data_IF_577720696404
#
_entry.id   IF_577720696404
#
_cell.length_a   1.000
_cell.length_b   1.000
_cell.length_c   1.000
_cell.angle_alpha   90.00
_cell.angle_beta   90.00
_cell.angle_gamma   90.00
#
_symmetry.space_group_name_H-M   'P 1'
#
loop_
_entity.id
_entity.type
_entity.pdbx_description
1 polymer ?
#
# COMPACT_ATOMS: atom_id res chain seq x y z
N UNK A 1 44.87 -18.40 -1.69
CA UNK A 1 45.53 -18.66 -2.91
C UNK A 1 44.41 -19.68 -4.29
N UNK A 2 43.57 -18.93 -4.73
CA UNK A 2 42.60 -19.58 -5.30
C UNK A 2 41.88 -18.62 -5.86
N UNK A 3 42.41 -17.18 -5.99
CA UNK A 3 41.45 -16.47 -6.93
C UNK A 3 41.93 -15.93 -8.20
N UNK A 4 42.98 -16.04 -8.98
CA UNK A 4 44.04 -15.62 -9.77
C UNK A 4 43.67 -16.09 -11.13
N UNK A 5 42.43 -16.89 -11.27
CA UNK A 5 42.49 -17.80 -12.55
C UNK A 5 41.12 -17.40 -13.17
N UNK A 6 40.02 -16.80 -13.10
CA UNK A 6 38.76 -16.97 -13.99
C UNK A 6 38.73 -15.02 -14.12
N UNK A 7 39.63 -14.79 -14.17
CA UNK A 7 39.77 -13.15 -15.39
C UNK A 7 39.60 -13.32 -16.63
N UNK A 8 39.57 -14.36 -17.44
CA UNK A 8 39.21 -14.59 -18.69
C UNK A 8 38.33 -13.30 -19.10
N UNK A 9 38.79 -12.23 -19.98
CA UNK A 9 38.56 -11.21 -20.59
C UNK A 9 37.35 -11.29 -20.97
N UNK A 10 36.86 -12.34 -21.34
CA UNK A 10 35.24 -12.81 -21.81
C UNK A 10 34.32 -12.31 -21.00
N UNK A 11 34.11 -12.67 -19.79
CA UNK A 11 33.14 -12.42 -18.74
C UNK A 11 32.94 -10.96 -18.35
N UNK A 12 33.82 -10.20 -18.10
CA UNK A 12 34.30 -8.96 -18.14
C UNK A 12 33.16 -7.97 -19.06
N UNK A 13 33.69 -8.20 -20.42
CA UNK A 13 33.08 -7.61 -21.45
C UNK A 13 31.45 -7.92 -22.10
N UNK A 14 31.36 -9.58 -21.30
CA UNK A 14 29.78 -9.72 -21.23
C UNK A 14 29.07 -9.42 -20.29
N UNK A 15 29.37 -8.67 -19.36
CA UNK A 15 28.87 -8.03 -18.14
C UNK A 15 28.37 -6.61 -18.74
N UNK A 16 29.39 -5.72 -19.09
CA UNK A 16 29.30 -4.38 -19.42
C UNK A 16 28.21 -4.48 -20.57
N UNK A 17 28.16 -5.28 -21.45
CA UNK A 17 27.41 -5.12 -22.58
C UNK A 17 25.77 -5.45 -22.47
N UNK A 18 25.86 -6.27 -21.57
CA UNK A 18 24.29 -6.83 -20.75
C UNK A 18 23.89 -5.88 -19.86
N UNK A 19 24.95 -5.10 -19.11
CA UNK A 19 24.36 -4.02 -18.38
C UNK A 19 24.02 -2.82 -19.02
N UNK A 20 24.55 -2.22 -20.19
CA UNK A 20 24.19 -1.71 -20.89
C UNK A 20 22.74 -1.35 -21.12
N UNK A 21 22.45 -2.71 -22.08
CA UNK A 21 20.99 -3.11 -22.77
C UNK A 21 20.14 -3.46 -22.00
N UNK A 22 20.32 -4.48 -21.09
CA UNK A 22 19.46 -5.37 -20.17
C UNK A 22 18.73 -4.06 -18.98
N UNK A 23 19.65 -3.60 -18.31
CA UNK A 23 19.26 -2.99 -17.54
C UNK A 23 18.13 -1.34 -17.67
N UNK A 24 18.28 -0.90 -18.49
CA UNK A 24 17.37 0.46 -19.26
C UNK A 24 16.20 -0.51 -19.50
N UNK A 25 16.66 -1.72 -20.37
CA UNK A 25 14.98 -2.26 -20.88
C UNK A 25 13.95 -2.78 -19.74
N UNK A 26 14.57 -3.24 -18.09
CA UNK A 26 13.91 -3.74 -17.12
C UNK A 26 13.40 -2.20 -16.82
N UNK A 27 14.46 -1.35 -16.70
CA UNK A 27 14.01 -0.06 -15.98
C UNK A 27 12.95 0.56 -16.86
N UNK A 28 12.90 0.37 -18.37
CA UNK A 28 11.62 1.25 -19.07
C UNK A 28 10.50 0.15 -18.82
N UNK A 29 10.64 -1.35 -18.63
CA UNK A 29 9.51 -1.65 -18.72
C UNK A 29 8.65 -1.73 -17.32
N UNK A 30 9.59 -1.51 -16.43
CA UNK A 30 9.18 -0.94 -14.87
C UNK A 30 8.57 0.47 -15.11
N UNK A 31 9.06 1.09 -15.57
CA UNK A 31 8.30 2.67 -15.61
C UNK A 31 7.10 2.52 -16.40
N UNK A 32 6.58 1.65 -17.36
CA UNK A 32 6.00 1.53 -18.13
C UNK A 32 4.32 0.78 -17.15
N UNK A 33 4.92 -0.20 -16.42
CA UNK A 33 3.82 -0.77 -15.34
C UNK A 33 4.01 0.42 -14.68
N UNK A 34 4.09 0.92 -13.96
CA UNK A 34 4.07 2.19 -13.40
C UNK A 34 3.47 3.00 -13.84
N UNK A 35 3.31 3.50 -14.99
CA UNK A 35 2.35 4.65 -15.41
C UNK A 35 0.94 3.62 -16.10
N UNK A 36 1.46 3.05 -16.62
CA UNK A 36 -0.37 1.77 -16.64
C UNK A 36 -0.69 1.75 -15.20
N UNK A 37 -0.14 1.39 -14.24
CA UNK A 37 -0.91 1.61 -12.33
C UNK A 37 -1.35 2.92 -12.25
N UNK A 38 -0.35 4.00 -12.27
CA UNK A 38 -0.83 4.91 -12.47
C UNK A 38 -2.08 5.84 -13.01
N UNK A 39 -2.23 5.25 -14.42
CA UNK A 39 -2.73 5.84 -15.49
C UNK A 39 -4.98 5.33 -15.13
N UNK A 40 -4.76 3.61 -14.73
CA UNK A 40 -5.56 2.81 -14.04
C UNK A 40 -5.57 3.61 -12.92
N UNK A 41 -5.07 3.74 -11.73
CA UNK A 41 -5.91 4.31 -10.77
C UNK A 41 -6.03 5.90 -11.03
N UNK A 42 -5.76 6.80 -11.78
CA UNK A 42 -6.26 7.97 -12.43
C UNK A 42 -7.98 8.04 -13.25
N UNK A 43 -7.72 6.80 -14.23
CA UNK A 43 -9.09 6.40 -14.44
C UNK A 43 -10.50 5.74 -14.22
N UNK A 44 -9.85 5.41 -12.59
CA UNK A 44 -10.76 5.50 -11.57
C UNK A 44 -11.54 3.47 -11.78
N UNK A 45 -11.00 3.48 -13.34
CA UNK A 45 -11.86 2.03 -13.42
C UNK A 45 -10.85 1.09 -12.77
N UNK A 46 -11.02 0.47 -11.63
CA UNK A 46 -10.59 -0.48 -11.03
C UNK A 46 -11.60 -1.52 -10.87
N UNK A 47 -11.12 -2.17 -12.11
CA UNK A 47 -11.66 -3.63 -12.09
C UNK A 47 -10.14 -4.89 -11.17
N UNK A 48 -10.56 -4.80 -10.11
CA UNK A 48 -9.46 -6.04 -9.72
C UNK A 48 -8.77 -6.73 -10.51
N UNK A 49 -9.00 -7.40 -11.46
CA UNK A 49 -8.64 -7.87 -12.62
C UNK A 49 -7.31 -7.39 -13.06
N UNK A 50 -7.43 -5.69 -13.23
CA UNK A 50 -6.55 -4.74 -14.43
C UNK A 50 -5.59 -4.52 -13.47
N UNK A 51 -5.96 -4.51 -11.79
CA UNK A 51 -5.37 -4.50 -10.79
C UNK A 51 -4.18 -5.44 -10.31
N UNK A 52 -4.91 -7.01 -10.69
CA UNK A 52 -4.11 -7.72 -10.19
C UNK A 52 -3.00 -8.41 -11.20
N UNK A 53 -3.59 -8.11 -13.00
CA UNK A 53 -2.45 -7.65 -14.12
C UNK A 53 -0.98 -7.03 -13.66
N UNK A 54 -1.32 -5.75 -13.33
CA UNK A 54 -0.65 -4.82 -13.19
C UNK A 54 0.59 -4.98 -12.30
N UNK A 55 -0.25 -5.34 -10.85
CA UNK A 55 0.81 -6.40 -9.97
C UNK A 55 1.92 -7.66 -10.35
N UNK A 56 1.13 -8.29 -11.56
CA UNK A 56 1.93 -9.30 -11.75
C UNK A 56 2.93 -8.89 -12.61
N UNK A 57 2.58 -8.05 -13.47
CA UNK A 57 3.45 -7.43 -14.23
C UNK A 57 4.98 -6.91 -13.19
N UNK A 58 4.45 -5.91 -12.72
CA UNK A 58 4.95 -5.33 -11.78
C UNK A 58 6.09 -6.50 -11.17
N UNK A 59 5.51 -7.86 -10.84
CA UNK A 59 6.35 -8.23 -9.93
C UNK A 59 7.32 -8.94 -10.67
N UNK A 60 7.12 -9.37 -11.95
CA UNK A 60 7.45 -9.98 -13.30
C UNK A 60 8.39 -9.14 -13.59
N UNK A 61 8.12 -7.61 -13.84
CA UNK A 61 9.50 -6.27 -14.21
C UNK A 61 10.54 -6.37 -12.57
N UNK A 62 10.22 -6.72 -11.37
CA UNK A 62 10.86 -6.57 -10.73
C UNK A 62 11.82 -8.23 -10.38
N UNK A 63 11.22 -8.96 -10.47
CA UNK A 63 11.99 -10.25 -10.99
C UNK A 63 13.41 -10.17 -11.89
N UNK A 64 12.51 -9.77 -12.89
CA UNK A 64 13.55 -9.72 -13.97
C UNK A 64 14.69 -8.60 -13.69
N UNK A 65 14.72 -8.08 -12.89
CA UNK A 65 15.70 -6.46 -12.25
C UNK A 65 16.57 -7.05 -11.77
N UNK A 66 16.05 -8.35 -10.61
CA UNK A 66 16.66 -8.67 -9.70
C UNK A 66 17.58 -10.09 -9.79
N UNK A 67 17.20 -10.68 -11.42
CA UNK A 67 17.73 -12.04 -11.67
C UNK A 67 19.16 -11.39 -12.19
N UNK A 68 19.05 -10.26 -12.95
CA UNK A 68 20.33 -9.25 -13.33
C UNK A 68 20.88 -9.17 -12.19
N UNK A 69 20.43 -8.12 -11.34
CA UNK A 69 21.55 -7.76 -10.16
C UNK A 69 22.36 -8.78 -9.83
N UNK A 70 21.55 -9.69 -9.08
CA UNK A 70 22.30 -11.56 -8.81
C UNK A 70 23.25 -11.84 -9.96
N UNK A 71 22.99 -11.84 -11.25
CA UNK A 71 23.96 -12.30 -12.07
C UNK A 71 24.88 -11.68 -11.75
N UNK A 72 25.13 -9.80 -11.71
CA UNK A 72 26.24 -8.82 -12.06
C UNK A 72 26.88 -9.02 -10.76
N UNK A 73 26.08 -9.37 -9.32
CA UNK A 73 26.62 -8.49 -7.96
C UNK A 73 27.26 -10.07 -7.49
N UNK A 74 26.62 -11.26 -7.90
CA UNK A 74 26.40 -12.71 -7.33
C UNK A 74 25.48 -12.32 -5.46
N UNK A 75 25.74 -13.34 -4.90
CA UNK A 75 25.11 -14.06 -3.78
C UNK A 75 25.97 -13.12 -2.73
N UNK A 76 27.18 -13.00 -2.65
CA UNK A 76 28.11 -12.31 -1.56
C UNK A 76 27.60 -10.87 -1.29
N UNK A 77 26.54 -9.79 -2.15
CA UNK A 77 26.62 -8.72 -1.59
C UNK A 77 24.90 -8.71 -0.96
N UNK A 78 24.80 -8.32 0.29
CA UNK A 78 23.91 -8.19 1.37
C UNK A 78 22.77 -8.04 0.36
N UNK A 79 22.71 -6.31 -0.04
CA UNK A 79 21.85 -6.31 -0.77
C UNK A 79 21.35 -6.95 -1.91
N UNK A 80 21.82 -7.53 -2.00
CA UNK A 80 21.01 -8.55 -3.47
C UNK A 80 20.14 -9.99 -2.54
N UNK A 81 20.88 -10.47 -1.42
CA UNK A 81 20.04 -11.17 -0.58
C UNK A 81 19.35 -10.75 0.31
N UNK A 82 19.29 -9.55 0.41
CA UNK A 82 17.75 -8.84 1.06
C UNK A 82 16.78 -8.12 -0.02
N UNK A 83 17.21 -8.06 -0.85
CA UNK A 83 16.15 -8.13 -2.13
C UNK A 83 15.32 -9.04 -2.54
N UNK A 84 16.64 -10.45 -2.75
CA UNK A 84 15.81 -12.09 -3.06
C UNK A 84 14.69 -12.15 -1.44
N UNK A 85 15.14 -11.68 -0.20
CA UNK A 85 14.57 -11.75 1.01
C UNK A 85 12.59 -11.13 0.95
N UNK A 86 12.78 -9.72 0.38
CA UNK A 86 12.12 -8.81 0.37
C UNK A 86 10.97 -9.26 -0.61
N UNK A 87 11.67 -10.02 -2.01
CA UNK A 87 11.04 -10.18 -3.15
C UNK A 87 9.54 -11.57 -2.49
N UNK A 88 10.02 -12.60 -1.74
CA UNK A 88 9.22 -13.62 -1.31
C UNK A 88 8.40 -13.05 -0.60
N UNK A 89 8.65 -12.04 0.38
CA UNK A 89 7.80 -11.35 1.34
C UNK A 89 6.40 -10.74 0.44
N UNK A 90 6.54 -9.94 -0.60
CA UNK A 90 5.76 -8.98 -1.06
C UNK A 90 5.11 -10.46 -1.87
N UNK A 91 5.58 -11.58 -2.96
CA UNK A 91 4.96 -12.91 -3.51
C UNK A 91 3.57 -12.99 -2.54
N UNK A 92 4.41 -13.44 -1.18
CA UNK A 92 3.28 -14.03 -0.39
C UNK A 92 2.62 -13.10 0.14
N UNK A 93 2.52 -11.91 0.17
CA UNK A 93 1.66 -11.10 0.66
C UNK A 93 0.63 -10.71 -0.92
N UNK A 94 0.83 -10.52 -2.05
CA UNK A 94 0.07 -10.60 -3.25
C UNK A 94 -0.81 -11.93 -3.07
N UNK A 95 -0.43 -13.14 -2.98
CA UNK A 95 -1.05 -14.41 -2.39
C UNK A 95 -1.86 -14.17 -1.79
N UNK A 96 -1.64 -14.00 -0.50
CA UNK A 96 -2.66 -13.68 0.57
C UNK A 96 -3.88 -12.28 0.13
N UNK A 97 -3.47 -11.43 -0.36
CA UNK A 97 -4.19 -10.25 -1.01
C UNK A 97 -5.70 -10.87 -1.92
N UNK A 98 -4.93 -11.87 -2.87
CA UNK A 98 -5.65 -12.89 -3.73
C UNK A 98 -6.69 -13.64 -3.31
N UNK A 99 -6.61 -14.41 -2.08
CA UNK A 99 -7.28 -15.66 -1.70
C UNK A 99 -8.16 -14.33 -0.67
N UNK A 100 -7.97 -13.23 -0.21
CA UNK A 100 -8.56 -12.46 1.07
C UNK A 100 -9.76 -11.71 0.13
N UNK A 101 -9.38 -11.51 -0.88
CA UNK A 101 -10.03 -10.53 -2.07
C UNK A 101 -11.05 -11.99 -2.60
N UNK A 102 -11.03 -12.86 -3.26
CA UNK A 102 -11.88 -13.97 -2.99
C UNK A 102 -12.60 -14.28 -2.17
N UNK A 103 -12.45 -14.71 -0.94
CA UNK A 103 -13.00 -14.33 0.29
C UNK A 103 -14.31 -13.37 0.67
N UNK A 104 -13.65 -12.05 0.60
CA UNK A 104 -14.49 -11.03 0.80
C UNK A 104 -15.36 -10.84 -0.32
N UNK A 105 -15.45 -11.17 -1.25
CA UNK A 105 -16.25 -11.25 -2.86
C UNK A 105 -17.25 -12.17 -2.12
N UNK A 106 -16.76 -13.75 -2.10
CA UNK A 106 -17.97 -14.43 -1.49
C UNK A 106 -18.69 -13.99 -0.17
N UNK A 107 -18.01 -13.71 0.98
CA UNK A 107 -18.91 -13.04 2.40
C UNK A 107 -19.72 -11.75 1.95
N UNK A 108 -19.27 -11.10 0.90
CA UNK A 108 -20.13 -9.86 0.33
C UNK A 108 -21.37 -10.23 -0.81
N UNK A 109 -21.27 -10.92 -0.98
CA UNK A 109 -22.45 -12.36 -1.57
C UNK A 109 -23.33 -12.82 -0.56
N UNK A 110 -22.97 -13.32 0.29
CA UNK A 110 -23.64 -13.72 0.95
C UNK A 110 -24.20 -12.76 2.14
N UNK A 111 -23.47 -12.18 2.69
CA UNK A 111 -24.21 -11.18 3.22
C UNK A 111 -25.67 -10.23 2.43
N UNK A 112 -25.10 -9.85 0.84
CA UNK A 112 -26.45 -9.52 0.35
C UNK A 112 -27.20 -10.28 -0.34
N UNK A 113 -27.06 -11.33 0.34
CA UNK A 113 -28.22 -12.30 -0.38
C UNK A 113 -29.80 -12.33 0.94
N UNK A 114 -30.45 -11.84 -0.40
CA UNK A 114 -31.41 -11.25 0.40
C UNK A 114 -31.78 -10.29 1.47
N UNK A 115 -30.87 -9.52 1.47
CA UNK A 115 -31.19 -8.08 1.60
C UNK A 115 -31.32 -7.44 0.69
N UNK A 116 -32.66 -6.98 0.55
CA UNK A 116 -33.19 -5.98 -0.25
C UNK A 116 -33.25 -4.48 -0.50
N UNK A 117 -32.32 -3.89 0.43
CA UNK A 117 -31.96 -2.49 0.96
C UNK A 117 -32.83 -2.01 1.93
N UNK A 118 -33.73 -2.82 2.73
CA UNK A 118 -34.74 -2.67 3.90
C UNK A 118 -35.05 -3.54 4.95
N UNK A 119 -34.46 -3.10 6.57
CA UNK A 119 -34.35 -4.25 7.54
C UNK A 119 -36.24 -4.53 7.45
N UNK A 120 -37.23 -4.32 7.00
CA UNK A 120 -38.43 -4.87 6.74
C UNK A 120 -38.14 -6.47 6.00
N UNK A 121 -37.57 -6.61 4.90
CA UNK A 121 -37.42 -7.91 4.12
C UNK A 121 -36.52 -8.92 5.01
N UNK A 122 -35.91 -8.69 6.62
CA UNK A 122 -35.13 -9.21 6.82
C UNK A 122 -35.61 -10.83 7.19
N UNK A 123 -35.00 -11.71 6.99
CA UNK A 123 -35.65 -12.97 7.53
C UNK A 123 -34.48 -13.33 8.92
N UNK A 124 -35.46 -13.98 9.72
CA UNK A 124 -34.75 -14.49 10.95
C UNK A 124 -35.42 -16.13 11.04
N UNK A 125 -34.22 -16.84 11.96
CA UNK A 125 -34.59 -18.21 12.37
C UNK A 125 -35.73 -17.81 13.06
N UNK A 126 -35.93 -17.01 14.41
CA UNK A 126 -37.13 -16.43 14.85
C UNK A 126 -37.87 -15.67 14.76
N UNK A 127 -39.35 -15.92 14.00
CA UNK A 127 -39.62 -15.00 13.38
C UNK A 127 -40.85 -14.14 14.70
N UNK A 128 -41.23 -14.46 15.57
CA UNK A 128 -41.19 -13.79 17.25
C UNK A 128 -40.10 -12.80 17.32
N UNK A 129 -39.20 -12.84 17.36
CA UNK A 129 -37.91 -12.15 17.61
C UNK A 129 -38.25 -11.15 16.48
N UNK A 130 -37.96 -11.48 15.39
CA UNK A 130 -38.21 -10.75 14.08
C UNK A 130 -39.46 -9.04 14.20
N UNK A 131 -40.46 -9.70 14.41
CA UNK A 131 -41.72 -9.03 14.75
C UNK A 131 -41.90 -7.94 15.86
N UNK A 132 -40.58 -8.56 16.77
CA UNK A 132 -40.40 -7.84 17.79
C UNK A 132 -39.48 -6.59 17.28
N UNK A 133 -38.75 -6.79 17.15
CA UNK A 133 -37.39 -5.64 16.87
C UNK A 133 -38.00 -4.99 15.72
N UNK A 134 -38.43 -5.31 14.73
CA UNK A 134 -39.15 -4.47 13.79
C UNK A 134 -40.10 -3.68 14.28
N UNK A 135 -40.88 -4.16 15.59
CA UNK A 135 -41.92 -3.33 15.80
C UNK A 135 -41.37 -2.33 16.73
N UNK A 136 -39.93 -2.53 17.23
CA UNK A 136 -39.31 -2.17 17.87
C UNK A 136 -38.81 -0.61 17.09
N UNK A 137 -38.12 -1.07 16.17
CA UNK A 137 -37.68 -0.41 14.92
C UNK A 137 -38.71 1.09 14.33
N UNK A 138 -40.14 0.58 14.24
CA UNK A 138 -40.64 1.37 13.23
C UNK A 138 -41.66 2.06 14.63
N UNK A 139 -42.10 1.41 15.46
CA UNK A 139 -42.37 2.64 17.00
C UNK A 139 -41.19 3.95 17.23
N UNK A 140 -40.16 3.74 17.15
CA UNK A 140 -39.09 4.69 17.17
C UNK A 140 -38.92 5.60 15.83
N UNK A 141 -40.01 4.77 14.97
CA UNK A 141 -39.47 5.58 13.48
C UNK A 141 -37.88 5.54 12.71
N UNK A 142 -37.31 4.53 13.40
CA UNK A 142 -35.59 4.39 13.40
C UNK A 142 -35.54 3.75 12.24
N UNK A 143 -36.24 3.30 10.92
CA UNK A 143 -36.55 2.59 10.26
C UNK A 143 -35.03 3.11 9.33
N UNK A 144 -35.31 4.04 9.15
CA UNK A 144 -34.11 4.94 7.88
C UNK A 144 -32.56 4.79 8.56
N UNK A 145 -32.97 5.28 9.45
CA UNK A 145 -31.24 5.22 10.20
C UNK A 145 -30.57 3.50 10.47
N UNK A 146 -31.53 2.55 10.65
CA UNK A 146 -31.11 1.03 10.74
C UNK A 146 -30.80 0.54 9.68
N UNK A 147 -31.61 0.92 8.21
CA UNK A 147 -31.63 0.48 6.85
C UNK A 147 -30.18 1.63 6.07
N UNK A 148 -29.98 2.57 6.74
CA UNK A 148 -28.21 3.38 6.79
C UNK A 148 -27.52 2.83 7.07
N UNK A 149 -27.31 1.88 8.45
CA UNK A 149 -26.73 1.17 9.32
C UNK A 149 -26.34 -0.10 8.45
N UNK A 150 -26.85 -0.82 8.17
CA UNK A 150 -26.76 -1.56 7.30
C UNK A 150 -26.25 -1.71 6.24
N UNK A 151 -26.35 -0.87 5.56
CA UNK A 151 -25.82 -0.55 4.56
C UNK A 151 -24.40 0.43 4.09
N UNK A 152 -24.33 0.95 5.18
CA UNK A 152 -23.02 1.16 6.30
C UNK A 152 -21.98 0.29 6.68
N UNK A 153 -22.33 -0.99 7.28
CA UNK A 153 -21.47 -1.82 7.23
C UNK A 153 -21.46 -3.03 5.77
N UNK A 154 -22.45 -3.21 5.34
CA UNK A 154 -22.34 -3.96 4.06
C UNK A 154 -21.12 -3.30 2.81
N UNK A 155 -21.40 -1.84 2.99
CA UNK A 155 -20.13 -0.85 2.35
C UNK A 155 -18.79 -0.80 2.51
N UNK A 156 -18.79 -0.84 3.59
CA UNK A 156 -17.58 -0.53 4.99
C UNK A 156 -16.71 -1.59 4.96
N UNK A 157 -17.84 -2.76 5.58
CA UNK A 157 -17.70 -4.17 5.80
C UNK A 157 -16.79 -4.25 7.74
N UNK A 158 -16.83 -3.34 8.11
CA UNK A 158 -16.95 -2.62 9.14
C UNK A 158 -17.10 -1.77 10.00
N UNK A 159 -17.86 -1.38 10.84
CA UNK A 159 -18.21 -0.20 11.90
C UNK A 159 -17.49 -0.02 13.10
N UNK A 160 -16.69 1.08 13.44
CA UNK A 160 -16.15 0.94 14.52
C UNK A 160 -16.62 3.09 15.06
N UNK A 161 -16.60 3.13 16.30
CA UNK A 161 -16.59 4.71 16.84
C UNK A 161 -16.17 5.80 15.53
N UNK A 162 -14.83 5.23 15.66
CA UNK A 162 -13.69 6.49 14.97
C UNK A 162 -14.86 6.55 13.02
N UNK A 163 -14.97 5.74 12.96
CA UNK A 163 -15.54 5.64 11.52
C UNK A 163 -17.09 6.40 11.59
N UNK A 164 -17.61 6.19 12.65
CA UNK A 164 -19.23 6.86 12.75
C UNK A 164 -18.96 8.28 12.82
N UNK A 165 -18.01 8.49 13.73
CA UNK A 165 -17.41 10.02 13.70
C UNK A 165 -17.06 10.78 12.42
N UNK A 166 -16.38 9.86 11.73
CA UNK A 166 -16.07 10.63 10.49
C UNK A 166 -17.55 10.33 9.38
N UNK A 167 -18.35 9.80 9.34
CA UNK A 167 -19.42 9.60 8.48
C UNK A 167 -20.09 10.86 8.75
N UNK A 168 -20.72 11.29 10.18
CA UNK A 168 -21.13 12.49 10.78
C UNK A 168 -20.19 13.44 10.29
N UNK A 169 -19.15 13.51 10.45
CA UNK A 169 -18.60 14.57 9.86
C UNK A 169 -18.19 15.15 8.37
N UNK A 170 -18.65 14.06 7.38
CA UNK A 170 -19.01 14.11 6.26
C UNK A 170 -19.95 14.23 5.91
N UNK A 171 -21.16 14.56 6.42
CA UNK A 171 -22.39 14.68 5.76
C UNK A 171 -23.66 13.07 5.96
N UNK A 172 -23.21 12.06 6.72
CA UNK A 172 -23.88 10.84 6.52
C UNK A 172 -23.05 10.02 5.11
N UNK A 173 -22.15 10.36 4.81
CA UNK A 173 -21.82 9.80 3.20
C UNK A 173 -21.37 8.75 3.87
N UNK A 174 -21.48 7.66 2.85
CA UNK A 174 -20.64 6.25 2.37
C UNK A 174 -19.30 6.76 2.47
N UNK A 175 -18.73 5.43 2.89
CA UNK A 175 -17.22 5.47 2.73
C UNK A 175 -16.83 4.15 2.31
N UNK A 176 -15.84 3.66 1.34
CA UNK A 176 -15.65 2.85 0.86
C UNK A 176 -15.28 1.49 1.72
N UNK A 177 -14.68 0.46 1.61
CA UNK A 177 -14.36 -0.43 2.12
C UNK A 177 -12.91 -0.15 3.37
N UNK A 178 -13.52 -0.58 4.73
CA UNK A 178 -12.97 0.33 5.67
C UNK A 178 -11.76 -1.23 6.34
N UNK A 179 -12.32 -2.09 5.90
CA UNK A 179 -11.70 -3.59 6.81
C UNK A 179 -10.60 -3.98 5.92
N UNK A 180 -10.53 -3.97 5.06
CA UNK A 180 -9.59 -4.45 3.80
C UNK A 180 -7.96 -3.37 3.25
N UNK A 181 -7.33 -4.02 3.65
CA UNK A 181 -5.82 -3.70 3.60
C UNK A 181 -5.20 -4.69 2.62
N UNK A 182 -4.19 -3.98 2.08
CA UNK A 182 -3.21 -4.99 1.35
C UNK A 182 -2.01 -5.26 1.85
N UNK A 183 -1.38 -6.81 2.18
CA UNK A 183 -0.80 -7.40 2.87
C UNK A 183 0.97 -7.20 2.07
N UNK A 184 0.35 -7.61 0.51
CA UNK A 184 1.24 -7.32 -0.65
C UNK A 184 1.88 -5.68 -0.47
N UNK A 185 1.55 -4.46 -0.26
CA UNK A 185 1.15 -3.02 -0.31
C UNK A 185 2.38 -2.86 1.25
N UNK A 186 1.71 -3.21 2.24
CA UNK A 186 2.87 -3.27 3.36
C UNK A 186 3.92 -3.99 3.17
N UNK A 187 4.09 -5.07 2.91
CA UNK A 187 5.49 -6.17 3.20
C UNK A 187 6.00 -5.06 1.63
N UNK A 188 5.48 -4.55 0.09
CA UNK A 188 6.32 -3.56 -0.59
C UNK A 188 6.85 -2.33 0.15
N UNK A 189 6.33 -1.41 1.03
CA UNK A 189 6.27 -0.50 1.16
C UNK A 189 7.91 -0.89 2.48
N UNK A 190 7.57 -1.71 3.43
CA UNK A 190 8.60 -2.43 4.49
C UNK A 190 9.86 -2.51 3.65
N UNK A 191 9.79 -2.99 2.26
CA UNK A 191 10.91 -3.66 1.94
C UNK A 191 11.60 -2.12 0.92
N UNK A 192 10.87 -1.47 0.78
CA UNK A 192 11.20 -0.14 -0.01
C UNK A 192 12.21 0.83 1.51
N UNK A 193 11.84 0.50 2.69
CA UNK A 193 12.49 1.06 3.45
C UNK A 193 13.42 0.85 3.64
N UNK A 194 13.85 -0.50 4.32
CA UNK A 194 14.86 -1.03 4.15
C UNK A 194 15.98 -1.43 3.31
N UNK A 195 15.51 -1.33 1.55
CA UNK A 195 16.12 -0.44 0.92
C UNK A 195 16.65 0.51 0.71
N UNK A 196 15.50 1.73 0.90
CA UNK A 196 16.20 2.75 1.27
C UNK A 196 17.59 3.14 2.43
N UNK A 197 17.31 2.80 3.41
CA UNK A 197 18.24 2.52 4.10
C UNK A 197 19.84 2.00 3.79
N UNK A 198 19.51 0.77 2.84
CA UNK A 198 21.17 0.22 2.45
C UNK A 198 21.54 1.46 1.82
N UNK A 199 20.81 1.86 0.79
CA UNK A 199 21.46 2.83 -0.11
C UNK A 199 21.76 4.08 0.28
N UNK A 200 20.94 4.60 1.47
CA UNK A 200 22.19 5.88 2.34
C UNK A 200 23.07 5.27 2.81
N UNK A 201 23.09 4.25 3.47
CA UNK A 201 24.67 3.78 3.65
C UNK A 201 25.73 3.40 2.97
N UNK A 202 25.07 2.86 1.78
CA UNK A 202 26.24 2.35 0.76
C UNK A 202 26.60 4.20 -0.06
N UNK A 203 25.62 4.59 -0.25
CA UNK A 203 26.23 5.95 -1.14
C UNK A 203 26.46 7.13 -0.38
N UNK A 204 26.34 6.93 0.66
CA UNK A 204 26.21 8.45 1.68
C UNK A 204 27.60 8.33 2.75
N UNK A 205 27.50 6.71 3.49
CA UNK A 205 28.58 6.92 4.36
C UNK A 205 29.71 5.72 4.28
N UNK A 206 29.66 5.13 3.26
CA UNK A 206 30.56 4.27 3.16
C UNK A 206 32.52 5.06 2.69
N UNK A 207 31.91 6.19 1.91
CA UNK A 207 32.81 6.31 1.59
C UNK A 207 34.22 7.65 2.94
N UNK A 208 35.20 7.30 2.54
CA UNK A 208 36.35 7.72 3.72
C UNK A 208 36.01 9.48 4.25
N UNK A 209 35.18 9.65 5.37
CA UNK A 209 35.01 10.79 6.27
C UNK A 209 33.63 11.34 6.01
N UNK A 210 32.78 10.89 6.00
CA UNK A 210 31.15 11.51 5.55
C UNK A 210 30.78 12.51 6.71
N UNK A 211 30.17 13.50 6.16
CA UNK A 211 29.87 14.72 6.89
C UNK A 211 28.53 14.29 7.86
N UNK A 212 28.62 15.05 9.20
CA UNK A 212 27.95 14.65 10.18
C UNK A 212 26.00 14.39 9.46
N UNK A 213 25.87 15.06 8.60
CA UNK A 213 24.53 15.55 8.24
C UNK A 213 23.95 14.11 7.29
N UNK A 214 25.13 13.12 6.46
CA UNK A 214 24.87 11.80 5.89
C UNK A 214 24.49 10.93 7.47
N UNK A 215 25.29 11.00 8.93
CA UNK A 215 24.90 10.21 9.40
C UNK A 215 23.39 9.92 10.24
N UNK A 216 22.63 11.44 10.24
CA UNK A 216 22.04 12.04 10.64
C UNK A 216 20.95 11.37 9.86
N UNK A 217 20.67 11.42 8.56
CA UNK A 217 20.02 11.28 7.11
C UNK A 217 19.84 9.75 7.40
N UNK A 218 21.02 9.08 7.74
CA UNK A 218 21.43 7.51 8.01
C UNK A 218 20.30 7.00 8.96
N UNK A 219 20.62 7.60 10.40
CA UNK A 219 20.05 7.65 11.21
C UNK A 219 18.60 7.42 11.52
N UNK A 220 17.95 8.57 10.55
CA UNK A 220 16.44 8.80 10.31
C UNK A 220 15.98 7.23 9.30
N UNK A 221 16.55 7.34 8.47
CA UNK A 221 16.33 6.04 7.31
C UNK A 221 16.06 4.59 8.02
N UNK A 222 17.07 4.28 9.25
CA UNK A 222 16.17 3.20 10.44
C UNK A 222 15.64 3.29 11.12
N UNK A 223 15.46 4.49 11.88
CA UNK A 223 14.29 4.81 12.63
C UNK A 223 12.97 4.34 11.97
N UNK A 224 12.92 4.60 10.81
CA UNK A 224 11.62 4.72 10.05
C UNK A 224 11.30 3.53 9.12
N UNK A 225 12.57 2.41 8.56
CA UNK A 225 12.58 1.38 8.45
C UNK A 225 11.83 0.20 9.60
N UNK A 226 12.35 1.23 11.03
CA UNK A 226 11.77 0.28 11.72
C UNK A 226 10.31 0.22 12.43
N UNK A 227 9.83 2.03 12.02
CA UNK A 227 9.03 2.58 12.85
C UNK A 227 7.74 2.07 12.28
N UNK A 228 7.78 2.24 10.92
CA UNK A 228 6.45 2.17 9.69
C UNK A 228 6.52 0.31 10.66
N UNK A 229 7.05 -0.80 9.91
CA UNK A 229 6.05 -1.86 10.72
C UNK A 229 5.74 -2.17 12.07
N UNK A 230 6.30 -1.54 12.95
CA UNK A 230 5.98 -1.60 14.45
C UNK A 230 4.43 -0.64 14.66
N UNK A 231 4.64 0.54 13.68
CA UNK A 231 2.91 1.46 14.23
C UNK A 231 2.43 0.53 13.28
N UNK A 232 2.94 -0.32 11.89
CA UNK A 232 1.82 -0.47 11.18
C UNK A 232 1.06 -1.46 11.78
N UNK A 233 2.07 -2.73 12.42
CA UNK A 233 1.23 -4.00 13.08
C UNK A 233 0.59 -3.43 14.10
N UNK A 234 0.73 -2.41 15.10
CA UNK A 234 0.19 -2.36 16.42
C UNK A 234 -1.40 -1.40 16.38
N UNK A 235 -1.36 -0.57 14.95
CA UNK A 235 -2.49 -0.02 14.55
C UNK A 235 -3.73 -1.19 14.31
N UNK A 236 -5.00 -0.35 14.79
CA UNK A 236 -6.34 -1.33 14.28
C UNK A 236 -6.42 -1.00 13.00
N UNK A 237 -7.26 -2.19 12.40
CA UNK A 237 -7.55 -2.61 11.47
C UNK A 237 -8.17 -1.32 9.96
N UNK A 238 -9.06 -0.22 10.95
CA UNK A 238 -9.39 1.04 9.77
C UNK A 238 -8.02 2.01 9.61
N UNK A 239 -6.91 2.27 10.72
CA UNK A 239 -5.98 2.99 10.04
C UNK A 239 -4.65 2.18 9.37
N UNK A 240 -4.66 0.97 9.45
CA UNK A 240 -3.79 0.08 8.41
C UNK A 240 -4.49 0.79 7.16
N UNK A 241 -5.61 0.42 6.97
CA UNK A 241 -6.38 0.12 5.67
C UNK A 241 -5.94 2.14 5.84
N UNK A 242 -6.25 3.34 6.59
CA UNK A 242 -6.28 4.33 5.49
C UNK A 242 -4.53 4.86 5.82
N UNK A 243 -3.75 4.21 6.47
CA UNK A 243 -2.00 4.61 6.12
C UNK A 243 -1.82 4.13 4.87
N UNK A 244 -1.93 2.76 4.89
CA UNK A 244 -1.38 2.21 3.78
C UNK A 244 -2.03 2.79 2.43
N UNK A 245 -3.48 3.27 2.24
CA UNK A 245 -3.88 4.50 1.09
C UNK A 245 -2.97 5.60 0.82
N UNK A 246 -2.53 5.54 1.78
CA UNK A 246 -1.37 6.75 1.66
C UNK A 246 -0.20 6.84 1.25
N UNK A 247 0.29 5.37 0.94
CA UNK A 247 1.48 4.43 0.16
C UNK A 247 1.79 5.12 -1.14
N UNK A 248 0.49 5.61 -2.25
CA UNK A 248 0.44 6.22 -3.48
C UNK A 248 1.39 7.43 -3.16
N UNK A 249 1.30 8.70 -1.94
CA UNK A 249 2.35 9.42 -1.88
C UNK A 249 3.64 9.28 -2.42
N UNK A 250 4.34 7.52 -2.26
CA UNK A 250 5.23 7.64 -2.54
C UNK A 250 5.68 7.38 -4.03
N UNK A 251 5.01 7.68 -4.99
CA UNK A 251 4.78 8.21 -6.06
C UNK A 251 5.85 9.40 -6.68
N UNK A 252 5.50 10.35 -5.67
CA UNK A 252 6.67 11.35 -5.68
C UNK A 252 7.70 11.71 -5.59
N UNK A 253 8.15 10.83 -5.20
CA UNK A 253 9.92 10.09 -4.69
C UNK A 253 9.99 9.23 -6.62
N UNK A 254 8.97 8.87 -7.25
CA UNK A 254 9.01 8.17 -8.29
C UNK A 254 10.29 9.01 -8.93
N UNK A 255 10.65 10.12 -9.60
CA UNK A 255 11.71 10.76 -10.58
C UNK A 255 13.03 10.82 -10.21
N UNK A 256 13.60 10.11 -8.29
CA UNK A 256 14.82 10.18 -8.04
C UNK A 256 15.15 8.61 -7.72
N UNK A 257 13.84 7.93 -7.84
CA UNK A 257 14.24 6.52 -7.88
C UNK A 257 14.39 6.33 -9.80
N UNK A 258 14.30 6.42 -10.52
CA UNK A 258 14.80 6.60 -11.65
C UNK A 258 16.09 7.70 -12.75
N UNK A 259 16.37 8.70 -11.49
CA UNK A 259 17.63 9.28 -11.57
C UNK A 259 17.61 10.34 -12.03
N UNK A 260 16.27 11.15 -12.26
CA UNK A 260 16.09 12.13 -13.16
C UNK A 260 16.33 13.07 -11.91
N UNK A 261 16.29 12.52 -10.29
CA UNK A 261 16.60 13.15 -9.11
C UNK A 261 17.40 12.71 -8.08
N UNK A 262 18.42 12.63 -8.38
CA UNK A 262 19.23 11.58 -7.90
C UNK A 262 20.02 12.76 -6.35
N UNK A 263 21.22 12.33 -5.34
CA UNK A 263 21.65 12.71 -4.88
C UNK A 263 20.89 12.95 -3.28
N UNK A 264 21.25 13.90 -2.63
CA UNK A 264 21.26 14.21 -1.09
C UNK A 264 20.01 15.05 -0.82
N UNK A 265 19.52 15.78 -2.09
CA UNK A 265 18.31 16.49 -2.11
C UNK A 265 16.77 15.44 -2.21
N UNK A 266 17.04 14.71 -2.88
CA UNK A 266 16.06 13.08 -2.75
C UNK A 266 16.19 12.75 -1.87
N UNK A 267 17.47 12.03 -1.38
CA UNK A 267 17.55 11.12 0.19
C UNK A 267 16.45 12.26 0.90
N UNK A 268 16.75 13.28 1.48
CA UNK A 268 16.68 14.26 2.44
C UNK A 268 15.21 14.58 2.48
N UNK A 269 14.30 14.36 1.07
CA UNK A 269 12.82 14.97 0.67
C UNK A 269 12.33 13.75 0.91
N UNK A 270 12.97 12.26 0.60
CA UNK A 270 12.41 11.36 1.11
C UNK A 270 12.31 11.26 2.89
N UNK A 271 12.94 10.91 3.41
CA UNK A 271 13.38 10.64 4.81
C UNK A 271 12.86 12.40 5.70
N UNK A 272 13.10 13.06 5.56
CA UNK A 272 12.88 14.71 6.34
C UNK A 272 11.07 14.75 5.66
N UNK A 273 10.52 14.68 4.48
CA UNK A 273 9.17 14.89 3.93
C UNK A 273 8.44 14.16 3.72
N UNK A 274 8.83 13.17 2.65
CA UNK A 274 7.32 12.12 2.25
C UNK A 274 7.33 11.43 3.06
N UNK A 275 8.30 10.18 3.97
CA UNK A 275 8.29 9.18 4.67
C UNK A 275 7.48 9.80 6.08
N UNK A 276 7.88 10.49 6.58
CA UNK A 276 7.37 10.96 7.94
C UNK A 276 5.74 11.40 7.33
N UNK A 277 5.22 12.39 6.83
CA UNK A 277 4.33 12.54 6.31
C UNK A 277 3.22 11.41 6.36
N UNK A 278 3.73 10.35 5.61
CA UNK A 278 2.87 8.62 5.35
C UNK A 278 2.53 8.52 6.83
N UNK A 279 3.75 8.40 7.97
CA UNK A 279 3.87 8.16 9.11
C UNK A 279 2.34 8.30 10.05
N UNK A 280 2.83 9.67 9.57
CA UNK A 280 1.58 10.79 10.49
C UNK A 280 0.97 10.54 9.98
N UNK A 281 0.12 10.09 8.88
CA UNK A 281 -1.33 9.75 8.18
C UNK A 281 -1.74 8.71 8.62
N UNK A 282 -0.86 7.75 8.49
CA UNK A 282 -1.24 6.47 9.44
C UNK A 282 -1.29 6.46 10.51
N UNK A 283 -0.77 6.86 11.54
CA UNK A 283 -0.90 7.11 12.98
C UNK A 283 -2.23 7.97 13.79
N UNK A 284 -2.38 9.28 12.65
CA UNK A 284 -3.86 9.93 12.97
C UNK A 284 -4.67 9.22 12.33
N UNK A 285 -4.85 8.14 11.43
CA UNK A 285 -6.03 7.80 11.07
C UNK A 285 -7.36 8.43 10.85
N UNK A 286 -8.34 8.19 10.04
CA UNK A 286 -9.47 8.44 9.78
C UNK A 286 -9.71 9.67 10.61
N UNK A 287 -10.07 9.53 11.33
CA UNK A 287 -10.51 10.45 13.04
C UNK A 287 -10.55 11.30 13.08
N UNK A 288 -8.88 11.31 12.90
CA UNK A 288 -7.80 12.50 13.21
C UNK A 288 -8.08 13.83 11.97
N UNK A 289 -7.49 12.62 11.19
CA UNK A 289 -7.13 13.23 9.86
C UNK A 289 -8.30 14.11 8.99
N UNK A 290 -9.88 13.47 9.45
CA UNK A 290 -11.06 14.58 9.17
C UNK A 290 -11.14 15.61 9.88
N UNK A 291 -10.41 15.84 10.79
CA UNK A 291 -10.53 17.07 12.13
C UNK A 291 -9.80 18.66 11.30
N UNK A 292 -8.73 18.44 10.51
CA UNK A 292 -7.96 19.15 9.57
C UNK A 292 -8.87 20.25 8.75
N UNK A 293 -9.24 20.98 8.42
CA UNK A 293 -9.99 22.22 8.02
C UNK A 293 -9.82 21.73 6.81
N UNK A 294 -10.77 21.76 6.11
CA UNK A 294 -10.50 21.80 4.29
C UNK A 294 -10.04 20.56 3.67
N UNK A 295 -9.18 20.32 4.02
CA UNK A 295 -8.07 18.85 3.65
C UNK A 295 -8.84 17.86 4.00
N UNK A 296 -8.79 17.36 5.45
CA UNK A 296 -8.87 16.49 6.44
C UNK A 296 -10.26 15.55 5.68
N UNK A 297 -11.19 15.92 5.18
CA UNK A 297 -12.84 15.42 4.65
C UNK A 297 -12.28 15.23 3.43
N UNK A 298 -11.85 15.92 2.37
CA UNK A 298 -10.87 15.70 1.18
C UNK A 298 -10.04 14.25 1.08
N UNK A 299 -9.11 14.52 2.30
CA UNK A 299 -7.83 13.69 2.35
C UNK A 299 -8.60 11.91 2.36
N UNK A 300 -9.80 11.88 3.64
CA UNK A 300 -10.49 10.85 3.87
C UNK A 300 -11.31 10.32 3.16
N UNK A 301 -11.79 11.27 1.90
CA UNK A 301 -12.70 10.93 0.99
C UNK A 301 -11.79 10.11 -0.29
N UNK A 302 -10.56 10.71 -0.15
CA UNK A 302 -9.71 10.30 -1.42
C UNK A 302 -9.00 8.70 -1.18
N UNK A 303 -8.61 8.61 0.07
CA UNK A 303 -8.11 7.87 0.91
C UNK A 303 -9.27 6.87 0.87
N UNK A 304 -10.54 6.68 1.35
CA UNK A 304 -11.24 5.28 1.58
C UNK A 304 -12.20 5.08 0.19
N UNK A 305 -12.12 6.54 -0.93
CA UNK A 305 -12.70 6.41 -1.95
C UNK A 305 -14.91 6.70 -1.37
N UNK A 306 -14.88 7.24 -2.07
CA UNK A 306 -16.17 6.82 -3.09
C UNK A 306 -15.89 6.11 -4.14
N UNK A 307 -16.10 5.02 -4.82
CA UNK A 307 -16.01 4.65 -6.18
C UNK A 307 -16.63 5.76 -7.08
N UNK A 308 -16.47 6.82 -7.73
CA UNK A 308 -17.65 7.78 -8.17
C UNK A 308 -18.31 7.28 -9.43
N UNK A 309 -17.75 6.13 -9.52
CA UNK A 309 -19.03 5.45 -10.64
C UNK A 309 -19.78 4.10 -9.81
N UNK A 310 -20.68 5.36 -9.45
CA UNK A 310 -21.79 4.85 -9.35
C UNK A 310 -23.44 5.97 -8.58
N UNK A 311 -24.03 6.75 -9.86
CA UNK A 311 -25.44 6.45 -9.50
C UNK A 311 -25.43 5.52 -10.83
#
# INVERSE_FOLDING_TARGET
MFQTTWEGLGWSMFTLELQDQVRPAFLGAAVAVGAVILLLFVLKKHGWKVCAIAVYLGALCLSGFLAVDICMRGFTDLAVLLELFVSFLVVGGVEKDRLQGIQGLEQARQLRNGYSGSVRDAQSSNPNDLGRILGEIEQRGLQKEVDHAVDALLTMNIVTKELQVVIARLGGGRLGNASVWSTALFSSSCCFFVFQCVQVYRYRIYDEEPPASHWALFGVAIFEAVAWPLVFLLLPVERKAFGQRGLPLLLILFPGLIGLWPGFSFDATAHFGIIPVILVIAILGPARASRIPILGPALVRVMFGRMPCKR
#
